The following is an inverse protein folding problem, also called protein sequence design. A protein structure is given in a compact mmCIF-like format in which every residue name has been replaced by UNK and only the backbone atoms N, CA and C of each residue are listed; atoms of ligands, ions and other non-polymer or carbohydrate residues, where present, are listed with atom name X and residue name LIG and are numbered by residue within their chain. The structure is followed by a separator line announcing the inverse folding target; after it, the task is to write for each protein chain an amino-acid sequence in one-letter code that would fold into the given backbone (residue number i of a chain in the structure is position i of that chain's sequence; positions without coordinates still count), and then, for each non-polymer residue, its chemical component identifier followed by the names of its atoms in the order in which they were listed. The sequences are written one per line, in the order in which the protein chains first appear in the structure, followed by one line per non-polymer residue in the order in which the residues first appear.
data_IF_309614989991
#
_entry.id   IF_309614989991
#
_cell.length_a   1.000
_cell.length_b   1.000
_cell.length_c   1.000
_cell.angle_alpha   90.00
_cell.angle_beta   90.00
_cell.angle_gamma   90.00
#
_symmetry.space_group_name_H-M   'P 1'
#
loop_
_entity.id
_entity.type
_entity.pdbx_description
1 polymer ?
#
# COMPACT_ATOMS: atom_id res chain seq x y z
N UNK A 1 14.69 17.92 -19.12
CA UNK A 1 13.31 17.02 -18.47
C UNK A 1 13.35 15.57 -18.75
N UNK A 2 13.49 14.90 -18.21
CA UNK A 2 13.64 13.56 -17.97
C UNK A 2 12.36 12.56 -17.95
N UNK A 3 12.03 11.81 -19.27
CA UNK A 3 11.14 11.05 -19.41
C UNK A 3 10.92 10.09 -18.53
N UNK A 4 9.92 9.63 -17.61
CA UNK A 4 9.93 8.24 -17.05
C UNK A 4 8.42 7.44 -17.73
N UNK A 5 8.40 6.52 -17.00
CA UNK A 5 6.96 5.93 -17.04
C UNK A 5 6.46 6.14 -15.99
N UNK A 6 5.12 6.06 -15.65
CA UNK A 6 4.32 6.05 -14.00
C UNK A 6 5.24 4.96 -13.30
N UNK A 7 5.34 3.81 -14.03
CA UNK A 7 6.34 2.72 -12.50
C UNK A 7 7.19 3.13 -12.26
N UNK A 8 8.34 3.41 -13.28
CA UNK A 8 9.63 4.13 -12.59
C UNK A 8 9.48 5.13 -11.71
N UNK A 9 8.55 6.20 -12.03
CA UNK A 9 8.46 7.49 -11.35
C UNK A 9 7.77 7.21 -9.59
N UNK A 10 6.52 5.73 -9.10
CA UNK A 10 5.84 5.57 -8.06
C UNK A 10 7.28 4.59 -7.63
N UNK A 11 8.48 4.09 -8.32
CA UNK A 11 9.16 3.35 -7.63
C UNK A 11 10.23 4.46 -6.90
N UNK A 12 10.48 5.35 -7.93
CA UNK A 12 11.84 6.62 -7.76
C UNK A 12 11.24 6.66 -6.17
N UNK A 13 10.03 7.24 -6.26
CA UNK A 13 9.11 8.02 -4.67
C UNK A 13 9.14 7.01 -3.56
N UNK A 14 8.72 5.78 -3.89
CA UNK A 14 9.22 4.91 -2.35
C UNK A 14 10.67 4.81 -2.44
N UNK A 15 11.55 4.82 -3.15
CA UNK A 15 13.25 4.84 -3.18
C UNK A 15 13.27 6.21 -1.75
N UNK A 16 13.39 6.86 -2.60
CA UNK A 16 13.48 8.46 -2.13
C UNK A 16 12.87 8.33 -0.30
N UNK A 17 11.40 8.06 -0.41
CA UNK A 17 10.96 8.07 0.94
C UNK A 17 11.49 7.07 2.15
N UNK A 18 12.22 6.17 1.74
CA UNK A 18 12.81 4.74 2.55
C UNK A 18 14.18 5.24 2.54
N UNK A 19 14.76 5.88 1.98
CA UNK A 19 15.98 6.28 1.92
C UNK A 19 16.11 7.74 2.82
N UNK A 20 15.05 8.21 2.92
CA UNK A 20 14.90 9.87 3.71
C UNK A 20 14.49 9.49 5.11
N UNK A 21 13.50 8.14 5.08
CA UNK A 21 12.68 7.83 6.89
C UNK A 21 12.88 6.51 6.92
N UNK A 22 13.96 6.01 8.38
CA UNK A 22 13.90 5.07 8.32
C UNK A 22 12.45 4.25 8.98
N UNK A 23 11.54 4.80 8.72
CA UNK A 23 10.64 4.04 9.74
C UNK A 23 9.20 4.05 8.37
N UNK A 24 9.55 3.94 6.77
CA UNK A 24 8.74 4.05 5.82
C UNK A 24 9.01 2.32 5.75
N UNK A 25 8.19 1.84 5.84
CA UNK A 25 8.39 -0.22 5.09
C UNK A 25 7.44 -0.19 3.95
N UNK A 26 7.90 -1.35 3.56
CA UNK A 26 6.41 -1.74 2.41
C UNK A 26 5.68 -3.21 3.35
N UNK A 27 5.01 -3.77 3.03
CA UNK A 27 3.99 -4.70 3.25
C UNK A 27 3.28 -5.31 2.21
N UNK A 28 3.53 -6.32 1.81
CA UNK A 28 2.79 -6.96 0.86
C UNK A 28 2.85 -8.52 0.41
N UNK A 29 1.88 -8.94 -0.36
CA UNK A 29 2.74 -10.36 -1.14
C UNK A 29 3.38 -10.51 -2.13
N UNK A 30 4.17 -11.27 -2.24
CA UNK A 30 5.57 -11.72 -3.57
C UNK A 30 5.77 -10.05 -3.82
N UNK A 31 6.30 -9.40 -2.62
CA UNK A 31 6.58 -7.97 -3.33
C UNK A 31 8.20 -8.36 -3.29
N UNK A 32 8.77 -9.03 -2.72
CA UNK A 32 10.52 -9.58 -3.07
C UNK A 32 10.34 -9.99 -4.17
N UNK A 33 9.30 -10.96 -3.98
CA UNK A 33 9.45 -11.61 -5.94
C UNK A 33 9.52 -10.24 -7.06
N UNK A 34 9.03 -9.08 -6.69
CA UNK A 34 9.03 -8.50 -7.51
C UNK A 34 8.08 -8.10 -8.51
N UNK A 35 6.98 -9.07 -8.24
CA UNK A 35 5.40 -9.35 -9.18
C UNK A 35 5.32 -8.17 -10.16
N UNK A 36 5.60 -6.40 -9.25
CA UNK A 36 5.04 -5.72 -9.87
C UNK A 36 6.76 -5.12 -10.52
N UNK A 37 7.06 -4.04 -11.38
CA UNK A 37 8.00 -3.68 -11.69
C UNK A 37 8.83 -2.44 -10.66
N UNK A 38 7.77 -1.68 -9.75
CA UNK A 38 7.97 -0.49 -9.07
C UNK A 38 8.52 -1.71 -7.55
N UNK A 39 8.51 -2.97 -7.25
CA UNK A 39 9.45 -3.54 -5.99
C UNK A 39 10.50 -4.23 -6.50
N UNK A 40 10.70 -4.27 -7.63
CA UNK A 40 12.41 -4.75 -8.18
C UNK A 40 13.06 -3.83 -7.55
N UNK A 41 14.38 -4.85 -6.61
CA UNK A 41 15.29 -4.82 -6.18
C UNK A 41 15.33 -3.80 -4.82
N UNK A 42 13.96 -3.82 -4.36
CA UNK A 42 14.06 -3.10 -3.30
C UNK A 42 14.32 -3.69 -1.77
N UNK A 43 14.01 -4.85 -1.96
CA UNK A 43 14.63 -6.11 -0.98
C UNK A 43 15.95 -5.97 -1.02
N UNK A 44 16.67 -5.94 -1.94
CA UNK A 44 18.22 -6.04 -1.93
C UNK A 44 18.94 -4.84 -1.51
N UNK A 45 18.18 -3.43 -1.84
CA UNK A 45 18.46 -1.92 -0.83
C UNK A 45 18.00 -1.88 0.52
N UNK A 46 16.74 -2.24 1.04
CA UNK A 46 16.25 -2.25 2.34
C UNK A 46 16.47 -3.13 3.36
N UNK A 47 16.61 -4.49 2.92
CA UNK A 47 16.63 -5.83 3.02
C UNK A 47 14.78 -6.09 3.61
N UNK A 48 15.07 -7.33 4.46
CA UNK A 48 14.11 -8.02 4.62
C UNK A 48 13.05 -7.44 5.78
N UNK A 49 13.34 -6.92 6.70
CA UNK A 49 13.01 -5.73 7.25
C UNK A 49 12.04 -4.80 7.19
N UNK A 50 12.19 -4.10 6.16
CA UNK A 50 11.77 -3.54 5.60
C UNK A 50 10.67 -3.49 4.58
N UNK A 51 11.13 -4.36 3.10
CA UNK A 51 10.38 -5.34 2.37
C UNK A 51 9.79 -6.25 3.29
N UNK A 52 8.46 -6.56 3.78
CA UNK A 52 7.98 -7.63 4.61
C UNK A 52 7.08 -8.23 3.07
N UNK A 53 7.47 -9.55 3.45
CA UNK A 53 6.66 -10.66 2.39
C UNK A 53 5.56 -10.88 3.66
N UNK A 54 4.06 -11.49 2.80
CA UNK A 54 3.12 -11.83 3.72
C UNK A 54 2.53 -12.93 3.08
N UNK A 55 1.56 -13.93 3.67
CA UNK A 55 1.00 -15.36 2.94
C UNK A 55 -0.14 -14.03 2.48
N UNK A 56 -1.10 -14.76 1.89
CA UNK A 56 -2.59 -14.29 0.96
C UNK A 56 -3.38 -13.65 2.52
N UNK A 57 -3.27 -13.09 3.27
CA UNK A 57 -4.38 -12.67 4.13
C UNK A 57 -4.72 -10.74 4.63
N UNK A 58 -5.10 -10.46 3.14
CA UNK A 58 -5.12 -9.16 3.61
C UNK A 58 -5.94 -8.24 4.63
N UNK A 59 -6.66 -8.88 5.10
CA UNK A 59 -7.26 -7.85 6.46
C UNK A 59 -6.15 -7.83 7.75
N UNK A 60 -5.46 -9.35 7.77
CA UNK A 60 -4.09 -9.32 8.88
C UNK A 60 -3.11 -8.68 8.36
N UNK A 61 -2.46 -8.35 6.64
CA UNK A 61 -1.38 -7.06 6.85
C UNK A 61 -1.72 -6.13 6.77
N UNK A 62 -3.26 -5.98 6.47
CA UNK A 62 -3.25 -4.54 6.77
C UNK A 62 -3.75 -4.40 8.30
N UNK A 63 -3.92 -4.86 9.30
CA UNK A 63 -3.77 -4.47 10.94
C UNK A 63 -2.70 -4.53 10.74
N UNK A 64 -1.39 -5.29 10.71
CA UNK A 64 -0.37 -5.17 11.04
C UNK A 64 0.29 -3.90 10.53
N UNK A 65 -0.21 -3.46 9.44
CA UNK A 65 -0.03 -2.30 9.06
C UNK A 65 -0.33 -0.94 9.71
N UNK A 66 -1.62 -1.38 9.89
CA UNK A 66 -2.53 -0.04 10.79
C UNK A 66 -1.81 0.04 12.49
N UNK A 67 -1.73 -0.86 13.00
CA UNK A 67 -1.12 -1.41 14.49
C UNK A 67 0.52 -0.62 14.04
N UNK A 68 1.43 -0.77 13.14
CA UNK A 68 2.52 -0.18 13.01
C UNK A 68 2.40 1.38 12.90
N UNK A 69 1.32 1.98 11.97
CA UNK A 69 1.32 3.31 11.68
C UNK A 69 0.85 3.94 13.33
N UNK A 70 0.15 3.22 13.80
CA UNK A 70 -0.06 3.93 15.26
C UNK A 70 1.29 4.14 16.51
N UNK A 71 2.01 3.33 16.10
CA UNK A 71 2.93 3.58 16.85
C UNK A 71 4.31 3.96 15.90
N UNK A 72 3.73 4.89 15.09
CA UNK A 72 5.04 5.98 14.51
C UNK A 72 5.38 5.96 13.07
N UNK A 73 4.97 4.36 12.80
CA UNK A 73 5.73 3.90 11.24
C UNK A 73 5.11 4.15 10.36
N UNK A 74 5.53 4.07 9.18
CA UNK A 74 4.44 4.96 7.44
C UNK A 74 4.86 4.03 6.71
N UNK A 75 3.78 2.52 7.08
CA UNK A 75 3.75 2.13 6.15
C UNK A 75 3.61 2.02 4.62
N UNK A 76 3.32 1.30 3.55
CA UNK A 76 3.17 0.96 2.41
C UNK A 76 2.77 -0.03 2.22
N UNK A 77 1.61 -0.07 2.17
CA UNK A 77 0.44 -1.74 1.80
C UNK A 77 0.31 -2.01 0.57
N UNK A 78 0.79 -2.85 -0.49
CA UNK A 78 1.16 -3.51 -1.22
C UNK A 78 -0.68 -4.70 -1.83
N UNK A 79 -2.07 -4.44 -2.25
CA UNK A 79 -2.63 -5.21 -2.36
C UNK A 79 -2.65 -5.51 -3.56
N UNK A 80 -1.39 -5.63 -4.42
CA UNK A 80 -1.33 -6.19 -5.69
C UNK A 80 -2.06 -5.68 -6.71
N UNK A 81 -3.65 -6.10 -6.45
CA UNK A 81 -4.65 -5.56 -7.34
C UNK A 81 -5.50 -5.21 -6.50
N UNK A 82 -6.39 -4.06 -7.40
CA UNK A 82 -7.60 -3.31 -6.77
C UNK A 82 -8.17 -3.85 -6.10
N UNK A 83 -8.96 -5.07 -7.14
CA UNK A 83 -9.87 -6.20 -6.46
C UNK A 83 -9.64 -6.68 -4.84
N UNK A 84 -8.48 -6.57 -4.63
CA UNK A 84 -8.15 -7.49 -3.09
C UNK A 84 -8.93 -6.35 -1.96
N UNK A 85 -8.77 -5.27 -1.98
CA UNK A 85 -9.02 -4.14 -0.91
C UNK A 85 -10.32 -4.16 -0.69
N UNK A 86 -11.32 -4.96 -1.34
CA UNK A 86 -12.15 -5.68 -1.08
C UNK A 86 -12.31 -6.56 0.30
N UNK A 87 -11.79 -7.66 0.23
CA UNK A 87 -11.28 -8.25 1.71
C UNK A 87 -11.24 -7.37 2.39
N UNK A 88 -10.68 -6.41 2.51
CA UNK A 88 -10.26 -5.87 3.67
C UNK A 88 -11.17 -4.34 3.94
N UNK A 89 -12.01 -4.22 3.50
CA UNK A 89 -12.59 -2.64 3.17
C UNK A 89 -13.09 -2.26 4.21
N UNK A 90 -13.08 -3.03 5.13
CA UNK A 90 -13.87 -1.92 6.07
C UNK A 90 -12.70 -1.64 7.39
N UNK A 91 -11.16 -2.17 7.11
CA UNK A 91 -9.88 -1.96 8.01
C UNK A 91 -9.87 -0.43 7.05
N UNK A 92 -10.11 -0.52 5.72
CA UNK A 92 -9.48 0.20 4.99
C UNK A 92 -10.29 1.78 5.11
N UNK A 93 -11.69 1.40 4.92
CA UNK A 93 -12.65 2.49 4.65
C UNK A 93 -12.76 3.27 6.60
N UNK A 94 -13.21 2.23 7.27
CA UNK A 94 -13.41 3.28 8.10
C UNK A 94 -12.56 2.85 9.68
N UNK A 95 -12.01 1.64 9.82
CA UNK A 95 -10.78 1.67 10.36
C UNK A 95 -9.65 2.68 10.50
N UNK A 96 -8.98 2.97 8.97
CA UNK A 96 -7.99 3.62 8.81
C UNK A 96 -8.63 5.47 8.51
N UNK A 97 -9.96 5.43 7.28
CA UNK A 97 -10.48 6.51 7.13
C UNK A 97 -10.82 7.12 8.02
N UNK A 98 -11.68 6.57 8.99
CA UNK A 98 -12.30 7.22 10.16
C UNK A 98 -11.23 7.49 11.44
N UNK A 99 -10.06 7.18 11.67
CA UNK A 99 -9.51 6.73 12.67
C UNK A 99 -8.87 8.12 13.51
N UNK A 100 -8.47 9.03 12.40
CA UNK A 100 -8.15 10.19 12.58
C UNK A 100 -9.55 11.11 13.72
N UNK A 101 -10.42 10.66 12.85
CA UNK A 101 -11.77 11.76 13.25
C UNK A 101 -12.08 11.27 14.90
N UNK A 102 -12.62 9.80 14.95
CA UNK A 102 -12.64 9.01 15.94
C UNK A 102 -11.48 9.10 17.15
N UNK A 103 -10.23 9.11 16.99
CA UNK A 103 -9.32 9.93 18.00
C UNK A 103 -9.48 11.44 18.19
N UNK A 104 -10.43 12.60 17.79
CA UNK A 104 -10.60 13.54 18.09
C UNK A 104 -8.51 14.41 17.51
N UNK A 105 -8.44 13.99 16.33
CA UNK A 105 -7.21 14.82 15.31
C UNK A 105 -5.94 14.32 16.25
N UNK A 106 -5.73 13.33 17.20
CA UNK A 106 -4.47 13.13 17.85
C UNK A 106 -3.46 12.14 17.72
N UNK A 107 -4.29 11.01 16.95
CA UNK A 107 -3.57 9.85 16.19
C UNK A 107 -3.22 10.08 14.93
N UNK A 108 -2.16 10.48 14.45
CA UNK A 108 -2.57 10.08 12.60
C UNK A 108 -2.49 8.16 12.50
N UNK A 109 -2.71 8.49 11.09
CA UNK A 109 -2.81 6.98 10.59
C UNK A 109 -1.78 7.24 9.10
N UNK A 110 -0.80 7.26 9.37
CA UNK A 110 -0.17 7.25 7.60
C UNK A 110 0.08 6.15 7.37
N UNK A 111 -0.57 5.55 6.43
CA UNK A 111 -1.09 4.27 5.44
C UNK A 111 -0.79 4.76 4.12
N UNK A 112 -0.05 4.19 3.15
CA UNK A 112 -0.12 4.59 1.87
C UNK A 112 -0.82 2.87 1.26
N UNK A 113 -1.38 2.58 0.49
CA UNK A 113 -1.70 1.83 -0.40
C UNK A 113 -1.52 2.31 -1.81
N UNK A 114 -0.96 0.94 -2.22
CA UNK A 114 -0.60 0.87 -3.71
C UNK A 114 -1.14 -0.52 -4.23
N UNK A 115 -2.01 -0.64 -5.03
CA UNK A 115 -2.60 -1.24 -5.99
C UNK A 115 -2.74 -1.40 -7.85
N UNK A 116 -2.77 -2.53 -8.37
CA UNK A 116 -2.71 -2.15 -9.36
C UNK A 116 -4.61 -2.65 -10.23
N UNK A 117 -4.92 -1.81 -10.98
CA UNK A 117 -5.90 -1.70 -11.35
C UNK A 117 -5.90 -1.47 -13.00
N UNK A 118 -6.99 -1.40 -14.09
CA UNK A 118 -7.42 -1.69 -15.31
C UNK A 118 -7.52 -2.34 -15.99
N UNK A 119 -7.66 -2.50 -17.66
CA UNK A 119 -7.45 -3.46 -18.38
C UNK A 119 -6.43 -3.46 -18.98
N UNK A 120 -5.01 -2.87 -18.85
CA UNK A 120 -3.79 -3.10 -19.28
C UNK A 120 -3.20 -4.26 -19.69
N UNK A 121 -3.50 -4.88 -18.37
CA UNK A 121 -2.29 -5.87 -18.09
C UNK A 121 -3.20 -7.53 -18.74
N UNK A 122 -4.70 -6.97 -19.26
CA UNK A 122 -5.29 -8.19 -19.90
C UNK A 122 -5.53 -9.42 -18.82
N UNK A 123 -5.83 -9.14 -17.33
CA UNK A 123 -5.89 -10.11 -16.83
C UNK A 123 -7.30 -10.02 -16.66
N UNK A 124 -8.42 -11.27 -16.15
CA UNK A 124 -9.51 -11.42 -15.54
C UNK A 124 -10.45 -10.31 -15.09
N UNK A 125 -11.68 -10.14 -14.72
CA UNK A 125 -12.17 -9.08 -14.12
C UNK A 125 -11.85 -8.54 -12.94
N UNK A 126 -11.76 -9.65 -12.04
CA UNK A 126 -11.40 -9.35 -10.66
C UNK A 126 -9.87 -8.28 -10.51
N UNK A 127 -8.59 -9.08 -11.10
CA UNK A 127 -7.61 -7.37 -11.20
C UNK A 127 -7.78 -6.51 -12.32
N UNK A 128 -8.70 -6.22 -13.21
CA UNK A 128 -9.17 -5.24 -13.88
C UNK A 128 -9.79 -4.52 -13.11
N UNK A 129 -10.62 -4.93 -12.03
CA UNK A 129 -11.77 -3.67 -11.04
C UNK A 129 -11.35 -3.00 -10.09
N UNK A 130 -11.70 -1.36 -10.30
CA UNK A 130 -11.38 -0.21 -9.71
C UNK A 130 -12.15 -0.28 -8.67
N UNK A 131 -11.61 0.36 -7.63
CA UNK A 131 -11.87 0.81 -6.42
C UNK A 131 -12.22 2.00 -6.41
N UNK A 132 -12.21 3.36 -7.38
CA UNK A 132 -12.17 4.53 -7.12
C UNK A 132 -13.66 4.87 -6.38
N UNK A 133 -14.46 4.68 -7.02
CA UNK A 133 -15.89 4.84 -6.69
C UNK A 133 -16.28 4.12 -4.98
N UNK A 134 -15.69 3.62 -4.68
CA UNK A 134 -15.91 3.34 -3.37
C UNK A 134 -15.17 3.79 -2.17
N UNK A 135 -13.87 4.33 -2.54
CA UNK A 135 -13.00 5.16 -1.95
C UNK A 135 -13.17 6.45 -1.80
N UNK A 136 -13.63 7.50 -3.10
CA UNK A 136 -14.67 8.77 -2.89
C UNK A 136 -16.03 8.82 -2.50
N UNK A 137 -16.06 8.16 -1.63
CA UNK A 137 -17.11 8.34 -0.83
C UNK A 137 -16.78 7.87 0.64
N UNK A 138 -15.35 7.59 1.14
CA UNK A 138 -14.79 8.14 2.36
C UNK A 138 -14.41 9.25 2.60
N UNK A 139 -14.81 9.91 3.32
CA UNK A 139 -15.02 11.77 3.85
C UNK A 139 -13.31 12.05 4.36
N UNK A 140 -12.47 11.18 4.35
CA UNK A 140 -11.20 11.15 5.26
C UNK A 140 -10.19 10.58 4.35
N UNK A 141 -10.16 10.55 3.43
CA UNK A 141 -9.43 9.62 2.52
C UNK A 141 -8.38 10.51 1.54
#
# INVERSE_FOLDING_TARGET
MREITLVEAIREAIVEEMEMDEQVFMVGQDIRGSIFPYTKGLVEQFGEERIVDTPLAESGMYGVAMGAAMEGFRPIVDFMFAGFTYVTFSEVSVATGQHYFIHGGQVPMPVVVTAATGTGMRLANDPSMGVHGSLFHQPWW
#
